data_IF_400389509178
#
_entry.id   IF_400389509178
#
_cell.length_a   1.000
_cell.length_b   1.000
_cell.length_c   1.000
_cell.angle_alpha   90.00
_cell.angle_beta   90.00
_cell.angle_gamma   90.00
#
_symmetry.space_group_name_H-M   'P 1'
#
loop_
_entity.id
_entity.type
_entity.pdbx_description
1 polymer ?
#
# COMPACT_ATOMS: atom_id res chain seq x y z
N UNK A 1 19.18 -46.35 23.42
CA UNK A 1 18.68 -45.64 22.59
C UNK A 1 18.82 -44.54 23.19
N UNK A 2 19.86 -43.81 21.95
CA UNK A 2 19.98 -43.42 20.71
C UNK A 2 18.61 -42.15 20.45
N UNK A 3 18.48 -40.97 20.24
CA UNK A 3 19.57 -40.34 18.84
C UNK A 3 20.24 -38.69 19.30
N UNK A 4 21.23 -38.79 18.53
CA UNK A 4 22.27 -37.16 18.51
C UNK A 4 21.49 -36.30 17.47
N UNK A 5 22.10 -35.02 17.72
CA UNK A 5 23.60 -34.85 17.66
C UNK A 5 23.44 -33.52 18.30
N UNK A 6 24.33 -32.76 18.92
CA UNK A 6 25.88 -32.91 18.87
C UNK A 6 26.42 -31.69 18.07
N UNK A 7 27.02 -30.56 18.75
CA UNK A 7 28.07 -30.16 18.46
C UNK A 7 28.95 -29.03 17.60
N UNK A 8 29.67 -27.96 17.61
CA UNK A 8 30.69 -27.29 18.76
C UNK A 8 30.94 -26.22 18.04
N UNK A 9 31.41 -25.27 19.06
CA UNK A 9 32.03 -23.62 18.51
C UNK A 9 33.53 -24.08 19.35
N UNK A 10 34.48 -24.04 18.53
CA UNK A 10 35.78 -24.68 19.30
C UNK A 10 36.81 -22.84 19.00
N UNK A 11 37.06 -22.79 20.70
CA UNK A 11 38.39 -22.01 21.07
C UNK A 11 38.69 -20.75 20.72
N UNK A 12 38.99 -20.32 21.62
CA UNK A 12 39.43 -18.74 21.95
C UNK A 12 41.14 -19.03 22.13
N UNK A 13 41.63 -17.61 21.94
CA UNK A 13 43.50 -17.40 22.68
C UNK A 13 44.46 -18.74 22.54
N UNK A 14 45.24 -17.87 21.77
CA UNK A 14 46.39 -17.73 22.49
C UNK A 14 47.40 -16.74 21.82
N UNK A 15 47.79 -16.16 23.27
CA UNK A 15 48.38 -14.90 23.37
C UNK A 15 49.89 -14.54 22.22
N UNK A 16 50.05 -13.10 21.99
CA UNK A 16 50.76 -12.36 22.80
C UNK A 16 51.81 -11.39 21.81
N UNK A 17 51.45 -9.62 22.21
CA UNK A 17 52.78 -9.08 21.92
C UNK A 17 53.26 -9.05 20.44
N UNK A 18 53.12 -7.31 19.76
CA UNK A 18 54.06 -6.32 20.08
C UNK A 18 53.20 -5.45 19.03
N UNK A 19 53.01 -3.99 19.24
CA UNK A 19 53.12 -2.64 19.26
C UNK A 19 54.68 -2.29 17.89
N UNK A 20 53.19 -1.88 16.24
CA UNK A 20 53.65 -0.28 16.61
C UNK A 20 52.88 0.06 15.73
N UNK A 21 51.56 1.05 15.79
CA UNK A 21 50.54 2.04 14.75
C UNK A 21 51.54 1.49 13.65
N UNK A 22 51.24 1.77 12.36
CA UNK A 22 51.36 2.37 11.04
C UNK A 22 50.32 2.46 10.60
N UNK A 23 49.53 3.40 10.41
CA UNK A 23 48.03 4.20 9.84
C UNK A 23 48.31 3.57 8.64
N UNK A 24 48.25 2.45 7.76
CA UNK A 24 48.16 2.67 6.29
C UNK A 24 46.66 3.24 5.79
N UNK A 25 46.49 4.95 5.66
CA UNK A 25 45.48 4.87 4.69
C UNK A 25 44.96 4.59 3.49
N UNK A 26 45.61 3.47 3.13
CA UNK A 26 45.22 2.26 1.92
C UNK A 26 44.05 1.26 1.94
N UNK A 27 43.89 1.21 3.60
CA UNK A 27 43.19 -0.04 3.99
C UNK A 27 42.05 0.01 4.15
N UNK A 28 41.54 1.47 4.47
CA UNK A 28 40.09 1.97 4.47
C UNK A 28 39.70 2.42 3.19
N UNK A 29 40.50 2.52 2.20
CA UNK A 29 40.24 3.28 0.69
C UNK A 29 40.36 1.54 -0.33
N UNK A 30 40.53 0.56 0.28
CA UNK A 30 40.07 -0.88 -0.32
C UNK A 30 38.91 -1.17 0.42
N UNK A 31 38.56 -1.03 1.85
CA UNK A 31 37.35 -1.27 2.25
C UNK A 31 36.63 -0.88 1.54
N UNK A 32 36.59 0.51 1.32
CA UNK A 32 35.66 1.80 0.44
C UNK A 32 35.39 1.10 -0.95
N UNK A 33 36.90 0.79 -1.47
CA UNK A 33 36.28 0.13 -3.05
C UNK A 33 36.14 -1.11 -3.29
N UNK A 34 36.25 -2.12 -2.64
CA UNK A 34 34.94 -3.26 -2.23
C UNK A 34 33.52 -2.77 -1.73
N UNK A 35 33.23 -1.91 -1.20
CA UNK A 35 32.40 -1.49 -0.95
C UNK A 35 31.00 -0.62 -2.05
N UNK A 36 32.07 0.01 -3.01
CA UNK A 36 31.78 0.68 -4.31
C UNK A 36 31.97 -0.54 -4.95
N UNK A 37 32.87 -1.28 -5.34
CA UNK A 37 32.26 -3.08 -6.19
C UNK A 37 30.82 -3.38 -5.55
N UNK A 38 30.54 -3.38 -4.34
CA UNK A 38 29.48 -4.19 -4.46
C UNK A 38 27.80 -3.38 -4.41
N UNK A 39 28.07 -2.58 -4.54
CA UNK A 39 27.45 -0.99 -4.93
C UNK A 39 27.51 -0.91 -6.61
N UNK A 40 28.10 -1.40 -7.36
CA UNK A 40 28.45 -1.96 -8.59
C UNK A 40 27.80 -3.16 -9.20
N UNK A 41 27.99 -4.02 -8.20
CA UNK A 41 26.61 -5.02 -8.16
C UNK A 41 25.46 -5.01 -8.01
N UNK A 42 24.74 -3.87 -7.93
CA UNK A 42 23.63 -3.49 -7.72
C UNK A 42 22.69 -2.44 -8.54
N UNK A 43 23.70 -2.00 -9.40
CA UNK A 43 22.76 -1.28 -10.67
C UNK A 43 22.29 -2.18 -11.66
N UNK A 44 21.44 -3.16 -11.15
CA UNK A 44 20.11 -3.95 -12.03
C UNK A 44 18.95 -3.12 -11.32
N UNK A 45 18.99 -2.01 -11.47
CA UNK A 45 18.02 -1.37 -11.53
C UNK A 45 17.32 -1.75 -12.78
N UNK A 46 17.83 -2.61 -13.36
CA UNK A 46 16.94 -3.28 -14.58
C UNK A 46 15.91 -4.52 -14.10
N UNK A 47 15.38 -4.71 -12.91
CA UNK A 47 14.56 -5.13 -12.61
C UNK A 47 13.46 -4.77 -12.82
N UNK A 48 12.81 -3.54 -13.78
CA UNK A 48 11.65 -3.13 -14.93
C UNK A 48 11.77 -3.38 -15.91
N UNK A 49 13.06 -3.33 -16.70
CA UNK A 49 13.33 -2.92 -18.27
C UNK A 49 13.32 -3.89 -18.67
N UNK A 50 12.63 -5.70 -18.43
CA UNK A 50 12.77 -6.61 -19.25
C UNK A 50 11.27 -7.45 -18.55
N UNK A 51 10.60 -7.06 -17.62
CA UNK A 51 9.30 -7.79 -18.02
C UNK A 51 8.74 -7.61 -19.07
N UNK A 52 7.83 -8.58 -19.85
CA UNK A 52 7.13 -8.63 -20.51
C UNK A 52 6.30 -7.67 -20.65
N UNK A 53 6.00 -6.70 -21.43
CA UNK A 53 4.91 -5.85 -21.73
C UNK A 53 3.44 -6.40 -20.94
N UNK A 54 3.33 -7.21 -21.08
CA UNK A 54 2.64 -7.99 -20.75
C UNK A 54 1.89 -8.40 -19.41
N UNK A 55 3.01 -8.68 -18.38
CA UNK A 55 3.14 -9.01 -17.45
C UNK A 55 2.90 -7.70 -16.17
N UNK A 56 3.23 -6.72 -16.46
CA UNK A 56 2.88 -5.51 -16.20
C UNK A 56 1.27 -5.26 -15.68
N UNK A 57 0.94 -5.07 -17.50
CA UNK A 57 -0.50 -4.83 -17.52
C UNK A 57 -1.38 -5.78 -16.82
N UNK A 58 -1.19 -7.21 -16.45
CA UNK A 58 -1.88 -8.32 -15.87
C UNK A 58 -1.51 -8.06 -14.51
N UNK A 59 -0.33 -7.40 -13.80
CA UNK A 59 0.09 -7.19 -12.62
C UNK A 59 -0.97 -6.44 -11.64
N UNK A 60 -1.53 -4.79 -13.10
CA UNK A 60 -1.86 -4.13 -12.87
C UNK A 60 -3.38 -4.43 -12.67
N UNK A 61 -4.02 -5.10 -13.77
CA UNK A 61 -5.28 -5.41 -13.20
C UNK A 61 -5.68 -6.48 -12.17
N UNK A 62 -4.33 -7.50 -11.42
CA UNK A 62 -4.92 -8.42 -10.26
C UNK A 62 -4.59 -6.89 -9.36
N UNK A 63 -3.64 -6.20 -8.93
CA UNK A 63 -3.58 -4.98 -8.49
C UNK A 63 -4.90 -3.99 -7.71
N UNK A 64 -5.57 -3.92 -9.07
CA UNK A 64 -6.91 -2.67 -9.12
C UNK A 64 -7.89 -3.99 -8.55
N UNK A 65 -8.18 -5.13 -9.43
CA UNK A 65 -9.47 -6.03 -8.73
C UNK A 65 -8.92 -6.61 -7.04
N UNK A 66 -7.74 -6.54 -6.65
CA UNK A 66 -7.40 -6.51 -5.24
C UNK A 66 -7.84 -5.43 -4.32
N UNK A 67 -7.31 -4.34 -4.89
CA UNK A 67 -7.54 -2.83 -4.40
C UNK A 67 -9.26 -2.39 -3.94
N UNK A 68 -9.73 -3.08 -4.93
CA UNK A 68 -11.33 -2.81 -5.22
C UNK A 68 -11.80 -3.47 -4.37
N UNK A 69 -11.82 -5.13 -4.22
CA UNK A 69 -12.43 -5.44 -3.37
C UNK A 69 -11.94 -5.36 -1.81
N UNK A 70 -10.82 -5.22 -1.49
CA UNK A 70 -10.38 -4.74 -0.68
C UNK A 70 -10.87 -3.41 0.09
N UNK A 71 -11.12 -2.26 -0.62
CA UNK A 71 -12.06 -0.78 -0.59
C UNK A 71 -13.20 -1.27 -0.38
N UNK A 72 -14.18 -2.17 -1.48
CA UNK A 72 -15.26 -2.35 -0.71
C UNK A 72 -15.69 -3.27 0.24
N UNK A 73 -15.14 -3.99 0.73
CA UNK A 73 -14.92 -5.07 1.77
C UNK A 73 -14.87 -3.92 3.29
N UNK A 74 -13.98 -3.08 3.22
CA UNK A 74 -13.45 -2.15 4.18
C UNK A 74 -14.37 -1.15 4.52
N UNK A 75 -15.23 -0.38 2.99
CA UNK A 75 -16.08 0.63 3.40
C UNK A 75 -17.26 -0.09 3.36
N UNK A 76 -17.69 -1.51 2.75
CA UNK A 76 -19.15 -1.94 2.74
C UNK A 76 -19.52 -2.30 4.53
N UNK A 77 -18.99 -2.37 5.09
CA UNK A 77 -18.64 -3.35 6.47
C UNK A 77 -19.42 -1.87 7.43
N UNK A 78 -20.07 -2.87 8.53
CA UNK A 78 -20.45 -1.71 9.81
C UNK A 78 -19.03 -0.36 9.88
N UNK A 79 -20.12 0.72 10.01
CA UNK A 79 -19.33 1.71 10.32
C UNK A 79 -17.80 1.64 9.51
N UNK A 80 -17.93 1.29 8.29
CA UNK A 80 -16.97 2.03 7.06
C UNK A 80 -16.85 3.54 6.55
N UNK A 81 -18.33 3.57 6.23
CA UNK A 81 -17.95 5.08 6.58
C UNK A 81 -17.93 6.10 7.42
N UNK A 82 -18.75 5.58 8.58
CA UNK A 82 -19.00 6.68 9.53
C UNK A 82 -17.46 6.83 10.10
N UNK A 83 -16.83 5.64 10.71
CA UNK A 83 -15.64 5.60 11.18
C UNK A 83 -14.62 6.42 10.70
N UNK A 84 -14.23 6.10 9.38
CA UNK A 84 -13.35 6.73 8.27
C UNK A 84 -13.43 8.11 7.71
N UNK A 85 -12.92 9.12 8.69
CA UNK A 85 -13.52 10.42 8.88
C UNK A 85 -12.97 10.88 7.08
N UNK A 86 -11.77 10.24 6.30
CA UNK A 86 -11.84 10.87 4.92
C UNK A 86 -12.83 9.84 3.82
N UNK A 87 -13.67 8.94 4.20
CA UNK A 87 -14.88 8.61 3.30
C UNK A 87 -16.00 9.15 3.60
N UNK A 88 -16.25 9.32 4.93
CA UNK A 88 -17.19 9.63 5.90
C UNK A 88 -18.28 10.57 4.94
N UNK A 89 -19.24 10.83 4.66
CA UNK A 89 -20.17 11.41 4.17
C UNK A 89 -20.89 12.44 5.29
N UNK A 90 -20.36 13.93 4.63
CA UNK A 90 -20.98 14.77 5.56
C UNK A 90 -22.77 15.42 4.86
N UNK A 91 -23.00 16.24 5.73
CA UNK A 91 -24.40 16.42 5.15
C UNK A 91 -24.23 17.71 3.94
N UNK A 92 -24.98 17.67 2.68
CA UNK A 92 -24.69 18.19 1.85
C UNK A 92 -25.18 19.22 1.67
N UNK A 93 -23.99 20.45 1.89
CA UNK A 93 -24.41 22.22 1.36
C UNK A 93 -25.46 22.57 2.34
N UNK A 94 -26.94 23.23 1.99
CA UNK A 94 -28.13 23.63 2.86
C UNK A 94 -27.92 22.96 4.26
N UNK A 95 -28.12 21.39 3.85
CA UNK A 95 -28.56 20.76 5.32
C UNK A 95 -27.50 20.90 5.93
N UNK A 96 -25.99 20.98 6.26
CA UNK A 96 -25.18 21.07 6.92
C UNK A 96 -25.73 22.82 8.10
N UNK A 97 -25.86 23.66 6.91
CA UNK A 97 -26.34 25.18 8.00
C UNK A 97 -27.60 24.83 8.51
N UNK A 98 -28.62 23.86 8.06
CA UNK A 98 -29.85 23.42 9.02
C UNK A 98 -29.50 22.65 10.28
N UNK A 99 -28.03 21.78 9.80
CA UNK A 99 -27.70 20.93 10.85
C UNK A 99 -27.15 21.79 12.27
N UNK A 100 -26.35 22.57 11.54
CA UNK A 100 -25.78 23.51 12.33
C UNK A 100 -26.98 24.32 13.39
N UNK A 101 -27.78 24.94 12.79
CA UNK A 101 -29.00 25.29 13.28
C UNK A 101 -29.67 24.21 14.73
N UNK A 102 -30.16 23.36 13.68
CA UNK A 102 -30.39 22.51 14.68
C UNK A 102 -29.81 22.14 15.91
N UNK A 103 -28.88 21.80 15.99
CA UNK A 103 -27.87 21.32 16.35
C UNK A 103 -27.74 22.65 17.97
N UNK A 104 -28.12 23.93 17.40
CA UNK A 104 -28.02 24.45 18.69
C UNK A 104 -29.45 24.97 19.19
N UNK A 105 -30.54 24.22 18.66
CA UNK A 105 -31.63 24.24 19.55
C UNK A 105 -31.88 22.84 20.21
N UNK A 106 -30.85 22.48 20.43
CA UNK A 106 -30.93 20.84 20.86
C UNK A 106 -31.44 19.87 20.33
N UNK A 107 -31.54 19.72 18.90
CA UNK A 107 -31.97 18.41 18.31
C UNK A 107 -30.47 17.76 17.77
N UNK A 108 -29.33 18.06 18.64
CA UNK A 108 -28.16 17.43 17.44
C UNK A 108 -28.02 15.78 17.73
N UNK A 109 -28.91 14.93 18.38
CA UNK A 109 -28.85 13.56 18.86
C UNK A 109 -29.95 12.99 17.71
N UNK A 110 -30.82 13.72 17.03
CA UNK A 110 -31.32 13.75 15.46
C UNK A 110 -30.46 14.34 14.25
N UNK A 111 -29.78 14.82 14.24
CA UNK A 111 -28.67 15.30 13.52
C UNK A 111 -27.76 14.68 13.06
N UNK A 112 -27.34 14.02 14.32
CA UNK A 112 -26.41 12.62 14.27
C UNK A 112 -26.93 11.23 13.35
N UNK A 113 -28.07 11.13 14.09
CA UNK A 113 -29.28 10.01 13.66
C UNK A 113 -29.28 10.05 12.23
N UNK A 114 -29.45 11.60 11.63
CA UNK A 114 -29.44 11.17 10.22
C UNK A 114 -28.39 11.58 9.26
N UNK A 115 -27.24 11.66 9.97
CA UNK A 115 -26.08 11.54 9.32
C UNK A 115 -25.57 10.20 9.47
N UNK A 116 -25.72 9.59 10.48
CA UNK A 116 -25.72 8.01 10.71
C UNK A 116 -25.78 7.37 9.48
N UNK A 117 -27.56 7.91 9.44
CA UNK A 117 -28.46 7.20 8.27
C UNK A 117 -28.00 7.34 6.87
N UNK A 118 -27.23 8.29 6.61
CA UNK A 118 -27.06 8.37 4.86
C UNK A 118 -25.62 7.67 4.83
N UNK A 119 -24.67 7.80 5.76
CA UNK A 119 -23.94 6.92 6.14
C UNK A 119 -23.69 5.31 5.85
N UNK A 120 -24.89 4.90 6.77
CA UNK A 120 -25.22 3.56 6.51
C UNK A 120 -26.40 2.58 5.84
N UNK A 121 -26.76 4.31 4.67
CA UNK A 121 -27.27 3.73 3.47
C UNK A 121 -25.71 3.87 2.76
N UNK A 122 -24.95 4.53 2.62
CA UNK A 122 -23.48 4.30 1.80
C UNK A 122 -23.08 2.74 2.15
N UNK A 123 -22.67 2.88 3.04
CA UNK A 123 -22.27 1.24 3.67
C UNK A 123 -22.85 0.17 2.89
N UNK A 124 -24.13 0.26 2.83
CA UNK A 124 -25.36 -0.91 2.33
C UNK A 124 -25.24 -0.94 0.60
N UNK A 125 -24.88 0.22 -0.03
CA UNK A 125 -25.09 0.32 -1.34
C UNK A 125 -23.43 -0.61 -1.87
N UNK A 126 -22.33 -0.45 -1.00
CA UNK A 126 -21.19 -0.87 -1.40
C UNK A 126 -20.80 -2.11 -2.53
N UNK A 127 -21.31 -3.37 -1.51
CA UNK A 127 -21.44 -4.18 -1.53
C UNK A 127 -21.78 -4.66 -3.14
N UNK A 128 -23.05 -3.60 -3.62
CA UNK A 128 -23.82 -4.50 -4.79
C UNK A 128 -23.27 -3.29 -6.63
N UNK A 129 -21.73 -2.94 -6.01
CA UNK A 129 -21.17 -2.85 -6.99
C UNK A 129 -20.18 -3.52 -6.97
N UNK A 130 -19.85 -4.57 -6.23
CA UNK A 130 -18.90 -5.56 -6.02
C UNK A 130 -18.40 -6.20 -7.79
N UNK A 131 -19.64 -6.62 -8.77
CA UNK A 131 -19.54 -7.64 -9.50
C UNK A 131 -19.67 -6.23 -10.73
N UNK A 132 -20.07 -5.11 -11.12
CA UNK A 132 -19.53 -4.60 -11.98
C UNK A 132 -18.29 -3.80 -12.06
N UNK A 133 -17.50 -3.50 -10.87
CA UNK A 133 -16.43 -3.20 -10.76
C UNK A 133 -15.23 -4.59 -11.61
N UNK A 134 -16.00 -6.10 -10.36
CA UNK A 134 -15.29 -7.07 -11.06
C UNK A 134 -15.29 -7.13 -12.47
N UNK A 135 -16.55 -7.15 -13.48
CA UNK A 135 -16.28 -6.97 -14.41
C UNK A 135 -15.98 -5.81 -15.69
N UNK A 136 -15.72 -5.09 -14.69
CA UNK A 136 -15.27 -4.10 -15.21
C UNK A 136 -13.35 -4.01 -15.49
N UNK A 137 -13.40 -4.67 -14.85
CA UNK A 137 -11.79 -4.84 -14.06
C UNK A 137 -11.21 -6.21 -15.16
N UNK A 138 -11.91 -6.92 -15.54
CA UNK A 138 -12.07 -8.43 -16.12
C UNK A 138 -12.06 -8.23 -17.82
N UNK A 139 -12.73 -6.79 -18.42
CA UNK A 139 -13.07 -6.32 -19.55
C UNK A 139 -12.12 -5.67 -19.89
N UNK A 140 -11.26 -4.95 -18.83
CA UNK A 140 -10.27 -4.55 -19.36
C UNK A 140 -9.33 -4.75 -20.22
N UNK A 141 -8.99 -4.30 -21.71
CA UNK A 141 -7.57 -5.01 -22.68
C UNK A 141 -6.23 -4.67 -21.24
N UNK A 142 -5.29 -5.88 -21.73
CA UNK A 142 -3.85 -5.17 -21.34
C UNK A 142 -3.55 -3.41 -22.36
N UNK A 143 -3.20 -3.10 -23.31
CA UNK A 143 -3.83 -1.77 -23.74
C UNK A 143 -4.43 -0.80 -22.57
N UNK A 144 -5.46 -1.17 -22.18
CA UNK A 144 -5.99 0.17 -21.06
C UNK A 144 -5.53 0.09 -20.15
N UNK A 145 -4.99 -1.11 -19.44
CA UNK A 145 -4.82 -0.57 -18.23
C UNK A 145 -3.17 -0.27 -18.37
N UNK A 146 -2.20 -0.30 -19.55
CA UNK A 146 -0.92 0.64 -20.00
C UNK A 146 -1.71 2.10 -19.77
N UNK A 147 -2.55 2.12 -20.76
CA UNK A 147 -3.40 3.48 -20.88
C UNK A 147 -3.27 4.13 -19.67
N UNK A 148 -3.97 3.16 -18.98
CA UNK A 148 -3.93 4.09 -17.24
C UNK A 148 -2.92 4.25 -16.66
N UNK A 149 -1.80 3.20 -16.98
CA UNK A 149 -0.04 3.25 -16.26
C UNK A 149 0.21 4.52 -17.04
N UNK A 150 0.13 5.16 -18.25
CA UNK A 150 1.48 5.72 -18.78
C UNK A 150 0.58 6.92 -19.26
N UNK A 151 -0.80 7.51 -18.60
CA UNK A 151 -1.36 8.48 -19.03
C UNK A 151 -1.51 9.41 -18.04
N UNK A 152 -2.49 10.28 -18.17
CA UNK A 152 -2.18 11.97 -17.49
C UNK A 152 -3.33 11.68 -16.68
N UNK A 153 -3.09 12.71 -15.31
CA UNK A 153 -3.89 12.78 -14.09
C UNK A 153 -5.60 12.03 -14.30
N UNK A 154 -5.89 12.35 -15.81
CA UNK A 154 -7.58 11.59 -15.59
C UNK A 154 -7.55 10.35 -16.50
N UNK A 155 -6.64 9.17 -16.67
CA UNK A 155 -6.11 8.25 -17.37
C UNK A 155 -7.05 7.02 -16.70
N UNK A 156 -7.41 7.34 -15.45
CA UNK A 156 -8.18 6.11 -14.91
C UNK A 156 -9.40 6.27 -15.34
N UNK A 157 -9.87 7.82 -15.59
CA UNK A 157 -11.45 7.87 -15.41
C UNK A 157 -11.80 8.22 -16.69
N UNK A 158 -11.20 8.25 -17.63
CA UNK A 158 -11.76 8.95 -19.09
C UNK A 158 -11.68 7.26 -19.69
N UNK A 159 -11.11 6.28 -18.93
CA UNK A 159 -11.62 5.01 -19.40
C UNK A 159 -12.61 4.29 -19.10
#
# INVERSE_FOLDING_TARGET
>A
MRIRPRHLPCLILLAAVTLPVAASGTQFKDLLNKAKQATHLSDNSQAGANLPTSDIAAGLKEALAKGTTNAINSLGRNNGFWNNPKVRIPLPGKLEQVASLARKMGMGAKVDAFELSLNRAAEKAVPQVADIFGDAIRKMTLSDARGILGGGDHAATDY
#
